data_IF_934585896990
#
_entry.id   IF_934585896990
#
_cell.length_a   1.000
_cell.length_b   1.000
_cell.length_c   1.000
_cell.angle_alpha   90.00
_cell.angle_beta   90.00
_cell.angle_gamma   90.00
#
_symmetry.space_group_name_H-M   'P 1'
#
loop_
_entity.id
_entity.type
_entity.pdbx_description
1 polymer ?
#
# COMPACT_ATOMS: atom_id res chain seq x y z
N UNK A 1 20.96 17.42 4.60
CA UNK A 1 19.87 18.45 4.62
C UNK A 1 19.64 18.34 6.61
N UNK A 2 20.73 19.38 7.18
CA UNK A 2 20.69 19.16 8.54
C UNK A 2 18.97 19.18 9.60
N UNK A 3 18.14 19.65 8.86
CA UNK A 3 16.80 19.55 9.66
C UNK A 3 15.98 18.08 9.64
N UNK A 4 16.26 17.43 8.47
CA UNK A 4 15.25 16.19 8.61
C UNK A 4 16.44 15.05 9.42
N UNK A 5 17.43 15.44 9.76
CA UNK A 5 18.01 14.44 10.70
C UNK A 5 18.26 15.13 12.02
N UNK A 6 17.18 16.16 12.12
CA UNK A 6 16.52 16.35 13.45
C UNK A 6 14.95 16.55 13.75
N UNK A 7 14.74 16.40 12.50
CA UNK A 7 12.87 16.05 12.54
C UNK A 7 12.61 15.54 10.80
N UNK A 8 12.68 13.95 10.96
CA UNK A 8 12.66 13.65 9.65
C UNK A 8 11.42 13.76 8.83
N UNK A 9 10.25 13.98 9.96
CA UNK A 9 8.98 14.47 9.66
C UNK A 9 8.47 15.69 9.25
N UNK A 10 9.14 16.34 9.18
CA UNK A 10 8.79 18.30 9.20
C UNK A 10 8.53 18.38 8.00
N UNK A 11 7.57 18.96 7.89
CA UNK A 11 6.59 19.48 6.89
C UNK A 11 7.12 20.15 6.08
N UNK A 12 7.53 21.22 6.16
CA UNK A 12 8.07 22.57 5.82
C UNK A 12 9.71 22.21 4.92
N UNK A 13 10.19 21.50 5.80
CA UNK A 13 11.52 20.68 5.19
C UNK A 13 11.14 20.02 3.75
N UNK A 14 10.65 18.89 3.93
CA UNK A 14 10.39 18.11 2.94
C UNK A 14 9.14 18.97 1.72
N UNK A 15 8.26 20.07 2.19
CA UNK A 15 8.55 21.27 0.81
C UNK A 15 9.16 21.80 0.01
N UNK A 16 9.71 22.12 1.27
CA UNK A 16 11.13 23.24 0.41
C UNK A 16 11.72 22.02 -0.34
N UNK A 17 12.22 20.83 -0.06
CA UNK A 17 13.22 20.26 -0.43
C UNK A 17 12.33 19.65 -2.30
N UNK A 18 10.94 19.49 -2.11
CA UNK A 18 10.42 19.12 -3.40
C UNK A 18 10.27 20.27 -4.52
N UNK A 19 10.31 21.68 -3.75
CA UNK A 19 10.62 22.98 -4.44
C UNK A 19 11.89 23.17 -5.14
N UNK A 20 12.82 22.99 -4.04
CA UNK A 20 14.75 22.96 -4.70
C UNK A 20 14.74 21.63 -5.94
N UNK A 21 14.13 20.45 -5.73
CA UNK A 21 14.09 19.39 -6.79
C UNK A 21 13.51 20.21 -8.28
N UNK A 22 12.44 20.46 -8.30
CA UNK A 22 11.45 21.43 -9.16
C UNK A 22 12.65 22.56 -9.64
N UNK A 23 12.74 23.30 -9.60
CA UNK A 23 13.31 24.33 -9.35
C UNK A 23 14.68 24.54 -9.88
N UNK A 24 15.61 23.43 -9.33
CA UNK A 24 17.15 23.60 -9.46
C UNK A 24 17.33 22.58 -9.86
N UNK A 25 16.89 21.61 -9.49
CA UNK A 25 17.65 19.67 -9.52
C UNK A 25 18.37 19.48 -8.83
N UNK A 26 18.93 18.34 -9.09
CA UNK A 26 19.32 17.55 -7.79
C UNK A 26 18.92 16.65 -7.94
N UNK A 27 18.21 15.82 -8.62
CA UNK A 27 17.33 14.31 -8.91
C UNK A 27 18.11 13.29 -8.66
N UNK A 28 19.16 12.93 -9.00
CA UNK A 28 20.03 12.10 -9.26
C UNK A 28 20.50 10.88 -7.66
N UNK A 29 20.81 11.94 -6.51
CA UNK A 29 20.64 11.10 -5.42
C UNK A 29 19.15 10.71 -4.70
N UNK A 30 18.13 11.23 -4.83
CA UNK A 30 17.14 11.69 -4.32
C UNK A 30 16.12 10.55 -4.43
N UNK A 31 16.13 9.68 -4.68
CA UNK A 31 15.73 8.13 -4.85
C UNK A 31 16.34 7.30 -3.45
N UNK A 32 17.91 7.55 -3.86
CA UNK A 32 18.90 6.50 -2.82
C UNK A 32 18.68 7.16 -1.66
N UNK A 33 18.55 8.75 -1.06
CA UNK A 33 17.80 9.26 0.06
C UNK A 33 16.93 8.52 0.59
N UNK A 34 15.67 8.45 -0.60
CA UNK A 34 14.38 8.32 0.64
C UNK A 34 14.78 6.47 0.65
N UNK A 35 15.47 5.26 0.12
CA UNK A 35 15.80 4.38 -0.05
C UNK A 35 16.49 4.10 1.88
N UNK A 36 17.65 5.04 1.86
CA UNK A 36 18.02 5.02 3.37
C UNK A 36 17.32 5.17 4.58
N UNK A 37 16.83 6.64 4.20
CA UNK A 37 15.74 7.24 5.44
C UNK A 37 14.68 5.82 5.43
N UNK A 38 13.85 5.49 4.56
CA UNK A 38 13.54 4.03 4.45
C UNK A 38 13.81 2.61 5.43
N UNK A 39 14.76 3.06 4.63
CA UNK A 39 15.73 1.55 5.88
C UNK A 39 16.14 1.70 7.39
N UNK A 40 16.72 3.13 7.78
CA UNK A 40 16.39 3.65 8.77
C UNK A 40 15.19 3.61 9.41
N UNK A 41 14.17 3.87 8.98
CA UNK A 41 12.38 3.73 9.73
C UNK A 41 11.66 3.59 8.27
N UNK A 42 11.15 2.55 8.24
CA UNK A 42 10.01 2.24 6.85
C UNK A 42 9.02 2.94 7.44
N UNK A 43 8.58 3.52 8.78
CA UNK A 43 7.53 4.16 9.15
C UNK A 43 7.12 5.61 8.74
N UNK A 44 8.36 5.75 7.99
CA UNK A 44 8.82 7.32 7.49
C UNK A 44 7.71 7.47 6.20
N UNK A 45 6.85 7.82 6.61
CA UNK A 45 5.49 8.52 5.54
C UNK A 45 6.27 9.16 4.72
N UNK A 46 6.56 10.31 5.44
CA UNK A 46 7.59 11.39 4.79
C UNK A 46 8.18 11.00 3.02
N UNK A 47 9.11 10.00 4.01
CA UNK A 47 9.91 9.44 3.17
C UNK A 47 9.21 8.54 1.58
N UNK A 48 8.46 7.54 2.21
CA UNK A 48 7.63 7.57 0.86
C UNK A 48 6.79 8.03 0.16
N UNK A 49 6.37 9.29 1.12
CA UNK A 49 5.62 10.48 -0.07
C UNK A 49 6.80 10.94 -1.15
N UNK A 50 8.00 11.14 -0.58
CA UNK A 50 9.19 11.74 -1.18
C UNK A 50 9.38 10.73 -2.45
N UNK A 51 9.29 9.22 -2.29
CA UNK A 51 9.69 8.46 -2.94
C UNK A 51 8.68 8.26 -4.06
N UNK A 52 7.53 8.74 -3.98
CA UNK A 52 6.68 8.80 -4.94
C UNK A 52 6.83 10.06 -5.49
N UNK A 53 6.97 10.92 -5.13
CA UNK A 53 6.92 12.40 -5.78
C UNK A 53 8.44 12.30 -7.12
N UNK A 54 9.49 11.61 -6.19
CA UNK A 54 11.00 11.73 -7.18
C UNK A 54 10.34 10.52 -8.10
N UNK A 55 9.78 9.19 -8.11
CA UNK A 55 9.58 8.14 -9.42
C UNK A 55 8.16 8.86 -10.32
N UNK A 56 7.82 9.59 -10.00
CA UNK A 56 6.73 10.78 -10.97
C UNK A 56 6.88 11.74 -11.28
N UNK A 57 8.14 12.62 -10.82
CA UNK A 57 8.13 14.07 -10.76
C UNK A 57 9.89 13.87 -11.38
N UNK A 58 10.81 12.97 -11.21
CA UNK A 58 12.03 12.86 -12.05
C UNK A 58 11.86 13.10 -13.41
N UNK A 59 12.75 13.63 -13.86
CA UNK A 59 12.80 13.78 -15.72
C UNK A 59 13.52 12.76 -16.27
N UNK A 60 14.01 11.82 -15.25
CA UNK A 60 15.17 10.68 -15.71
C UNK A 60 14.43 9.31 -14.93
N UNK A 61 13.51 9.40 -14.79
CA UNK A 61 13.07 7.77 -14.18
C UNK A 61 12.02 7.46 -15.05
N UNK A 62 11.89 8.07 -15.77
CA UNK A 62 10.20 7.61 -16.88
C UNK A 62 9.10 7.59 -16.11
N UNK A 63 8.66 8.25 -15.41
CA UNK A 63 7.36 8.09 -14.57
C UNK A 63 6.75 6.80 -14.16
N UNK A 64 6.03 7.01 -13.44
CA UNK A 64 5.44 5.39 -13.09
C UNK A 64 5.27 4.18 -14.30
N UNK A 65 5.05 4.45 -15.77
CA UNK A 65 5.47 3.43 -16.89
C UNK A 65 6.58 2.83 -16.92
N UNK A 66 7.71 3.28 -16.76
CA UNK A 66 9.05 2.99 -15.84
C UNK A 66 9.67 2.77 -15.11
N UNK A 67 8.71 3.35 -13.82
CA UNK A 67 9.42 2.57 -12.66
C UNK A 67 8.57 1.20 -11.64
N UNK A 68 7.49 1.38 -12.29
CA UNK A 68 6.20 0.53 -11.70
C UNK A 68 6.39 -0.93 -11.20
N UNK A 69 6.96 -1.48 -11.60
CA UNK A 69 7.55 -3.06 -11.86
C UNK A 69 8.37 -3.22 -10.15
N UNK A 70 9.45 -2.36 -10.82
CA UNK A 70 10.46 -2.37 -9.49
C UNK A 70 10.04 -1.78 -8.29
N UNK A 71 9.63 -0.81 -8.41
CA UNK A 71 8.49 0.11 -7.23
C UNK A 71 7.75 -1.09 -6.85
N UNK A 72 7.06 -1.63 -7.32
CA UNK A 72 5.92 -3.15 -6.92
C UNK A 72 6.78 -3.88 -5.89
N UNK A 73 7.48 -4.09 -6.21
CA UNK A 73 8.38 -5.67 -5.83
C UNK A 73 8.98 -4.81 -4.41
N UNK A 74 9.94 -3.91 -4.41
CA UNK A 74 10.12 -2.95 -3.24
C UNK A 74 8.88 -2.44 -2.36
N UNK A 75 7.88 -2.48 -2.71
CA UNK A 75 6.76 -1.97 -1.93
C UNK A 75 6.28 -3.37 -1.16
N UNK A 76 5.92 -4.79 -2.00
CA UNK A 76 6.11 -6.06 -1.34
C UNK A 76 7.12 -6.30 -0.48
N UNK A 77 8.25 -6.01 -0.56
CA UNK A 77 9.17 -6.34 0.37
C UNK A 77 8.84 -5.63 1.43
N UNK A 78 8.62 -4.57 1.50
CA UNK A 78 8.46 -3.76 3.00
C UNK A 78 6.85 -3.97 3.15
N UNK A 79 5.89 -4.38 2.80
CA UNK A 79 5.01 -4.70 3.33
C UNK A 79 5.23 -6.30 4.14
N UNK A 80 5.66 -7.29 3.55
CA UNK A 80 6.20 -8.49 4.35
C UNK A 80 6.83 -8.67 5.41
N UNK A 81 7.91 -7.48 5.55
CA UNK A 81 8.76 -7.03 6.16
C UNK A 81 7.62 -6.46 7.31
N UNK A 82 7.08 -5.55 7.30
CA UNK A 82 5.79 -5.32 8.64
C UNK A 82 4.22 -4.85 8.25
N UNK A 83 3.70 -5.77 7.67
CA UNK A 83 1.83 -5.81 7.31
C UNK A 83 1.56 -5.12 8.21
N UNK A 84 1.43 -4.40 9.24
CA UNK A 84 0.77 -3.15 10.09
C UNK A 84 1.65 -1.94 9.61
N UNK A 85 1.91 -1.57 9.05
CA UNK A 85 2.85 -0.28 8.46
C UNK A 85 2.27 -0.03 7.66
N UNK A 86 0.85 1.28 7.27
CA UNK A 86 0.36 1.43 6.79
C UNK A 86 0.54 2.06 5.22
N UNK A 87 2.01 2.57 5.53
CA UNK A 87 2.52 3.43 4.21
C UNK A 87 3.04 2.88 3.07
N UNK A 88 3.53 1.55 2.88
CA UNK A 88 3.97 0.98 1.88
C UNK A 88 2.66 0.52 1.32
N UNK A 89 1.31 0.26 1.91
CA UNK A 89 -0.10 -0.29 1.30
C UNK A 89 -0.11 0.83 0.35
N UNK A 90 -0.19 2.13 0.84
CA UNK A 90 -0.56 3.53 0.04
C UNK A 90 -0.37 3.45 -0.46
N UNK A 91 1.23 3.40 -0.57
CA UNK A 91 2.40 3.69 -1.89
C UNK A 91 2.11 2.90 -2.91
N UNK A 92 1.34 1.61 -2.79
CA UNK A 92 1.39 0.19 -3.65
C UNK A 92 0.32 0.79 -4.36
N UNK A 93 -1.00 1.02 -3.61
CA UNK A 93 -2.12 1.79 -4.22
C UNK A 93 -1.86 2.86 -5.38
N UNK A 94 -1.12 3.86 -4.93
CA UNK A 94 -0.49 4.84 -5.39
C UNK A 94 0.40 4.36 -6.70
N UNK A 95 1.20 3.67 -6.75
CA UNK A 95 1.64 3.34 -8.10
C UNK A 95 0.37 3.04 -9.30
N UNK A 96 -0.71 2.62 -8.73
CA UNK A 96 -1.62 2.71 -10.11
C UNK A 96 -3.11 3.68 -9.99
N UNK A 97 -2.70 4.69 -9.47
CA UNK A 97 -3.52 5.50 -9.84
C UNK A 97 -3.72 6.05 -10.88
N UNK A 98 -5.17 6.03 -11.07
CA UNK A 98 -5.94 6.21 -12.62
C UNK A 98 -5.83 4.90 -13.65
N UNK A 99 -4.95 3.85 -12.92
CA UNK A 99 -5.40 2.50 -14.00
C UNK A 99 -5.10 1.67 -13.26
N UNK A 100 -6.76 1.24 -12.59
CA UNK A 100 -6.96 0.69 -11.28
C UNK A 100 -6.85 -0.90 -12.16
N UNK A 101 -7.63 -1.28 -13.11
CA UNK A 101 -7.29 -2.07 -13.67
C UNK A 101 -6.17 -2.97 -13.76
N UNK A 102 -4.66 -2.43 -14.14
CA UNK A 102 -3.68 -2.94 -13.76
C UNK A 102 -3.47 -3.27 -12.46
N UNK A 103 -3.73 -2.62 -11.16
CA UNK A 103 -3.70 -3.40 -9.95
C UNK A 103 -4.59 -4.60 -9.53
N UNK A 104 -5.42 -5.23 -10.70
CA UNK A 104 -6.43 -6.25 -10.67
C UNK A 104 -5.31 -7.39 -11.56
N UNK A 105 -5.11 -6.63 -12.80
CA UNK A 105 -4.53 -8.16 -13.50
C UNK A 105 -2.89 -8.36 -12.90
N UNK A 106 -2.36 -7.28 -11.57
CA UNK A 106 -1.35 -7.62 -11.18
C UNK A 106 -1.15 -9.05 -10.33
N UNK A 107 -0.62 -9.76 -10.78
CA UNK A 107 -0.94 -11.26 -9.59
C UNK A 107 -0.21 -11.21 -8.41
N UNK A 108 0.63 -10.37 -8.37
CA UNK A 108 1.92 -10.12 -7.29
C UNK A 108 0.70 -9.45 -6.08
N UNK A 109 0.06 -8.23 -6.20
CA UNK A 109 -0.77 -7.44 -5.69
C UNK A 109 -1.95 -8.73 -4.69
N UNK A 110 -2.67 -9.22 -4.87
CA UNK A 110 -3.88 -10.13 -4.91
C UNK A 110 -2.67 -11.28 -3.68
N UNK A 111 -1.51 -11.97 -4.48
CA UNK A 111 -0.77 -12.69 -3.73
C UNK A 111 0.02 -11.93 -1.92
N UNK A 112 -0.03 -11.32 -2.18
CA UNK A 112 0.76 -10.37 -1.09
C UNK A 112 -0.47 -9.62 -0.21
N UNK A 113 -1.32 -10.20 -0.49
CA UNK A 113 -2.94 -9.70 0.41
C UNK A 113 -2.83 -10.84 0.68
N UNK A 114 -2.83 -11.90 -0.12
CA UNK A 114 -3.22 -13.29 0.64
C UNK A 114 -2.22 -14.15 1.81
N UNK A 115 -0.83 -13.91 1.09
CA UNK A 115 0.10 -14.38 2.17
C UNK A 115 0.05 -13.54 3.53
N UNK A 116 -0.57 -12.58 3.49
CA UNK A 116 -0.34 -11.66 4.58
C UNK A 116 -1.40 -12.13 5.42
N UNK A 117 -2.44 -12.29 5.02
CA UNK A 117 -3.86 -12.83 5.76
C UNK A 117 -3.79 -13.74 5.94
N UNK A 118 -3.19 -15.21 5.51
CA UNK A 118 -2.64 -16.03 5.77
C UNK A 118 -2.02 -16.19 7.48
N UNK A 119 -0.74 -15.35 7.63
CA UNK A 119 -0.65 -15.11 8.69
C UNK A 119 -0.99 -14.32 9.62
N UNK A 120 -1.62 -13.13 9.39
CA UNK A 120 -2.79 -12.44 9.97
C UNK A 120 -3.83 -12.06 9.23
N UNK A 121 -4.87 -12.68 9.53
CA UNK A 121 -6.01 -12.36 9.17
C UNK A 121 -6.69 -11.04 9.20
N UNK A 122 -6.39 -10.32 10.53
CA UNK A 122 -6.70 -9.14 11.00
C UNK A 122 -6.02 -7.94 11.08
N UNK A 123 -5.06 -8.31 9.45
CA UNK A 123 -4.50 -7.35 8.46
C UNK A 123 -5.18 -6.26 8.24
N UNK A 124 -5.87 -5.29 9.00
CA UNK A 124 -7.07 -4.23 8.41
C UNK A 124 -6.32 -3.77 6.67
N UNK A 125 -4.99 -3.46 6.53
CA UNK A 125 -4.53 -3.12 5.41
C UNK A 125 -4.55 -4.01 4.29
N UNK A 126 -4.68 -5.66 4.45
CA UNK A 126 -4.07 -6.44 3.39
C UNK A 126 -5.71 -6.93 2.91
N UNK A 127 -7.08 -6.51 4.17
CA UNK A 127 -8.28 -6.70 3.81
C UNK A 127 -8.82 -5.73 3.10
N UNK A 128 -8.16 -4.21 3.79
CA UNK A 128 -8.93 -3.18 2.98
C UNK A 128 -8.50 -2.94 1.13
N UNK A 129 -7.09 -3.25 0.81
CA UNK A 129 -6.59 -3.38 0.14
C UNK A 129 -7.18 -4.73 -1.10
N UNK A 130 -7.69 -5.98 -0.13
CA UNK A 130 -8.29 -6.62 -0.76
C UNK A 130 -9.62 -6.73 -1.16
N UNK A 131 -10.50 -5.79 -0.65
CA UNK A 131 -11.90 -5.42 -0.78
C UNK A 131 -11.79 -4.14 -1.93
N UNK A 132 -10.61 -3.61 -2.05
CA UNK A 132 -10.78 -2.94 -3.39
C UNK A 132 -10.38 -3.72 -4.81
N UNK A 133 -9.58 -4.71 -4.65
CA UNK A 133 -9.34 -5.80 -5.54
C UNK A 133 -10.68 -6.31 -5.68
N UNK A 134 -11.69 -6.99 -4.79
CA UNK A 134 -13.14 -7.60 -5.21
C UNK A 134 -13.20 -6.72 -6.21
N UNK A 135 -14.24 -5.61 -5.20
CA UNK A 135 -14.55 -4.16 -6.10
C UNK A 135 -14.23 -3.89 -7.51
N UNK A 136 -13.30 -4.17 -7.87
CA UNK A 136 -12.17 -3.33 -9.11
C UNK A 136 -12.44 -4.34 -10.00
N UNK A 137 -13.06 -5.79 -9.63
CA UNK A 137 -13.29 -7.18 -10.51
C UNK A 137 -12.66 -7.87 -10.58
N UNK A 138 -11.76 -8.03 -9.33
CA UNK A 138 -10.93 -9.42 -9.00
C UNK A 138 -11.79 -10.48 -8.54
N UNK A 139 -11.57 -12.06 -9.59
CA UNK A 139 -12.03 -13.34 -9.32
C UNK A 139 -11.19 -13.63 -8.48
N UNK A 140 -11.58 -14.00 -7.53
CA UNK A 140 -11.20 -14.65 -5.98
C UNK A 140 -10.68 -16.12 -6.46
N UNK A 141 -9.45 -16.72 -6.42
CA UNK A 141 -9.19 -17.71 -7.06
C UNK A 141 -10.02 -18.76 -5.39
N UNK A 142 -10.26 -20.20 -5.65
CA UNK A 142 -10.34 -21.25 -4.58
C UNK A 142 -10.24 -21.23 -3.62
N UNK A 143 -8.72 -21.30 -3.12
CA UNK A 143 -8.00 -20.95 -2.22
C UNK A 143 -8.53 -19.86 -1.11
N UNK A 144 -8.48 -18.32 -2.16
CA UNK A 144 -8.91 -17.49 -1.01
C UNK A 144 -10.29 -17.32 -0.74
N UNK A 145 -11.04 -17.69 -1.37
CA UNK A 145 -12.54 -18.15 -1.20
C UNK A 145 -12.61 -18.99 0.32
N UNK A 146 -11.97 -20.39 0.24
CA UNK A 146 -11.79 -21.36 1.30
C UNK A 146 -11.03 -20.50 2.85
N UNK A 147 -10.33 -19.40 1.88
CA UNK A 147 -9.38 -18.52 3.50
C UNK A 147 -10.52 -17.73 3.93
N UNK A 148 -10.98 -17.35 3.72
CA UNK A 148 -12.03 -16.04 3.71
C UNK A 148 -13.44 -16.97 4.33
N UNK A 149 -13.36 -18.44 3.84
CA UNK A 149 -14.27 -18.98 4.48
C UNK A 149 -14.12 -19.63 5.90
N UNK A 150 -12.44 -19.50 5.98
CA UNK A 150 -12.29 -20.21 6.95
C UNK A 150 -12.09 -18.93 8.34
N UNK A 151 -12.17 -17.91 8.22
CA UNK A 151 -11.87 -16.95 8.86
C UNK A 151 -13.43 -16.18 9.18
N UNK A 152 -14.80 -16.44 8.79
CA UNK A 152 -15.81 -16.07 8.18
C UNK A 152 -16.01 -17.29 9.30
N UNK A 153 -16.22 -19.38 9.00
CA UNK A 153 -16.42 -20.01 9.40
C UNK A 153 -16.35 -19.83 11.52
N UNK A 154 -15.03 -19.30 11.64
CA UNK A 154 -15.02 -18.71 13.12
C UNK A 154 -15.95 -17.72 13.84
N UNK A 155 -16.74 -17.39 13.14
CA UNK A 155 -17.41 -15.86 13.26
C UNK A 155 -19.29 -15.95 12.46
N UNK A 156 -19.86 -16.47 12.86
CA UNK A 156 -20.96 -16.62 11.93
C UNK A 156 -22.04 -15.64 12.06
N UNK A 157 -22.02 -14.38 11.33
CA UNK A 157 -23.36 -13.51 11.01
C UNK A 157 -22.97 -13.13 9.93
N UNK A 158 -23.97 -13.33 8.85
CA UNK A 158 -24.32 -13.32 7.63
C UNK A 158 -23.40 -13.96 6.38
N UNK A 159 -24.90 -14.60 6.00
CA UNK A 159 -24.69 -15.85 4.90
C UNK A 159 -24.92 -15.09 3.42
N UNK A 160 -23.69 -14.00 3.37
CA UNK A 160 -23.54 -13.60 1.86
C UNK A 160 -22.55 -14.59 0.83
N UNK A 161 -22.81 -14.67 -0.59
CA UNK A 161 -21.96 -15.74 -1.39
C UNK A 161 -21.26 -14.34 -1.86
N UNK A 162 -21.05 -13.26 -1.59
CA UNK A 162 -20.40 -12.67 -2.07
C UNK A 162 -18.97 -12.02 -1.60
N UNK A 163 -17.56 -12.59 -1.95
CA UNK A 163 -16.53 -12.32 -1.48
C UNK A 163 -16.12 -10.46 -1.07
N UNK A 164 -16.79 -10.01 -1.13
CA UNK A 164 -16.66 -8.59 -1.05
C UNK A 164 -17.38 -7.98 0.42
N UNK A 165 -18.48 -8.49 0.63
CA UNK A 165 -19.35 -8.44 1.35
C UNK A 165 -19.06 -9.34 3.00
N UNK A 166 -18.10 -10.22 2.47
CA UNK A 166 -17.25 -11.31 3.27
C UNK A 166 -16.49 -10.57 4.32
N UNK A 167 -15.61 -9.89 3.50
CA UNK A 167 -14.46 -9.19 3.86
C UNK A 167 -14.81 -7.89 4.64
N UNK A 168 -16.35 -7.43 4.41
CA UNK A 168 -16.53 -6.17 5.10
C UNK A 168 -16.78 -6.33 6.34
N UNK A 169 -17.18 -7.83 6.28
CA UNK A 169 -17.87 -8.50 7.77
C UNK A 169 -17.13 -8.60 8.74
N UNK A 170 -15.40 -8.77 7.89
CA UNK A 170 -14.04 -8.94 8.81
C UNK A 170 -13.54 -7.80 9.45
N UNK A 171 -13.71 -7.04 8.23
CA UNK A 171 -13.13 -5.53 8.68
C UNK A 171 -14.20 -4.78 9.50
N UNK A 172 -15.79 -4.98 9.57
CA UNK A 172 -16.42 -4.44 10.93
C UNK A 172 -15.80 -4.76 12.36
N UNK A 173 -15.15 -6.03 12.28
CA UNK A 173 -14.89 -6.56 13.36
C UNK A 173 -12.99 -6.26 13.87
N UNK A 174 -12.19 -6.24 12.74
CA UNK A 174 -10.92 -6.06 12.81
C UNK A 174 -10.54 -4.61 13.32
N UNK A 175 -11.78 -3.74 12.52
CA UNK A 175 -11.43 -2.17 12.43
C UNK A 175 -13.11 -1.54 13.09
N UNK A 176 -13.52 -1.30 14.32
CA UNK A 176 -14.56 -0.67 15.06
C UNK A 176 -14.52 0.40 14.85
N UNK A 177 -13.29 1.21 14.78
CA UNK A 177 -13.29 2.17 14.88
C UNK A 177 -14.04 3.28 13.44
N UNK A 178 -13.92 2.21 12.16
CA UNK A 178 -14.23 2.81 11.26
C UNK A 178 -15.37 1.85 10.66
N UNK A 179 -16.05 0.79 11.75
CA UNK A 179 -17.40 0.20 11.48
C UNK A 179 -18.68 0.54 10.86
N UNK A 180 -19.26 2.12 10.78
CA UNK A 180 -20.02 2.48 9.79
C UNK A 180 -19.12 3.07 8.03
N UNK A 181 -17.73 2.59 8.14
CA UNK A 181 -17.24 2.82 6.73
C UNK A 181 -17.52 1.18 5.78
N UNK A 182 -17.21 0.54 7.03
CA UNK A 182 -16.88 -1.40 6.57
C UNK A 182 -18.79 -1.52 6.42
N UNK A 183 -19.69 -0.79 6.78
CA UNK A 183 -21.15 -1.14 6.30
C UNK A 183 -21.75 -1.29 5.39
N UNK A 184 -21.39 -1.92 4.64
CA UNK A 184 -21.79 -2.14 3.28
C UNK A 184 -23.30 -2.79 2.87
#
# INVERSE_FOLDING_TARGET
MKILAIDAKNYHAWSHRQWVLQALGGWETELEYCDHLLKEDVFNNSAWNQRYFVITRSPFLGGLAAMRDSEVDYTIEAILANAQNESPWRYLKGLYKGENNLLVEDERISAVCFKVLKNDWTCVFALSLLLDLLCTGLQPSDELRSTLETIRSSHPETADDDPAAAVCCILQKCDPLRVNYWSW
#
